data_IF_633487196608
#
_entry.id   IF_633487196608
#
_cell.length_a   1.000
_cell.length_b   1.000
_cell.length_c   1.000
_cell.angle_alpha   90.00
_cell.angle_beta   90.00
_cell.angle_gamma   90.00
#
_symmetry.space_group_name_H-M   'P 1'
#
loop_
_entity.id
_entity.type
_entity.pdbx_description
1 polymer ?
#
# COMPACT_ATOMS: atom_id res chain seq x y z
N UNK A 1 7.82 -30.07 -0.10
CA UNK A 1 6.87 -29.83 0.04
C UNK A 1 5.98 -28.37 1.04
N UNK A 2 6.79 -28.70 2.23
CA UNK A 2 6.22 -27.49 3.14
C UNK A 2 7.05 -26.07 2.65
N UNK A 3 8.00 -26.00 2.40
CA UNK A 3 9.10 -24.97 1.93
C UNK A 3 8.27 -24.11 0.92
N UNK A 4 7.89 -25.09 -0.65
CA UNK A 4 7.33 -24.54 -1.39
C UNK A 4 5.57 -23.58 -0.85
N UNK A 5 5.22 -24.34 -0.34
CA UNK A 5 3.67 -24.35 0.03
C UNK A 5 4.07 -22.47 0.68
N UNK A 6 4.92 -22.69 1.88
CA UNK A 6 5.55 -21.21 2.93
C UNK A 6 5.77 -20.18 2.08
N UNK A 7 6.78 -20.53 0.73
CA UNK A 7 6.94 -19.60 -0.39
C UNK A 7 5.75 -19.07 -0.95
N UNK A 8 5.18 -19.65 -1.48
CA UNK A 8 3.81 -19.23 -2.66
C UNK A 8 3.40 -18.16 -1.48
N UNK A 9 2.67 -18.84 -0.54
CA UNK A 9 1.59 -17.89 0.59
C UNK A 9 2.66 -16.57 1.40
N UNK A 10 4.01 -16.75 1.40
CA UNK A 10 4.65 -15.69 1.09
C UNK A 10 5.14 -14.39 0.05
N UNK A 11 4.77 -14.82 -1.19
CA UNK A 11 4.36 -14.26 -2.20
C UNK A 11 2.68 -14.02 -2.61
N UNK A 12 2.08 -14.65 -1.87
CA UNK A 12 0.94 -13.52 -1.98
C UNK A 12 0.86 -12.49 -1.22
N UNK A 13 1.09 -13.10 0.44
CA UNK A 13 1.39 -11.70 1.35
C UNK A 13 2.25 -10.53 0.90
N UNK A 14 3.08 -11.11 0.25
CA UNK A 14 4.17 -10.03 -0.25
C UNK A 14 3.13 -8.99 -1.13
N UNK A 15 2.72 -9.84 -2.11
CA UNK A 15 1.97 -9.33 -3.19
C UNK A 15 1.06 -7.97 -2.90
N UNK A 16 0.27 -8.40 -1.87
CA UNK A 16 -0.82 -7.29 -0.71
C UNK A 16 0.62 -6.27 -0.31
N UNK A 17 1.45 -6.51 0.15
CA UNK A 17 2.46 -5.13 0.89
C UNK A 17 2.95 -4.84 -0.47
N UNK A 18 3.32 -5.25 -1.55
CA UNK A 18 3.79 -4.62 -2.58
C UNK A 18 3.03 -3.52 -3.08
N UNK A 19 1.67 -4.09 -3.28
CA UNK A 19 0.54 -2.75 -4.08
C UNK A 19 0.13 -1.45 -2.80
N UNK A 20 0.38 -1.53 -1.82
CA UNK A 20 0.08 -0.68 -0.76
C UNK A 20 1.46 0.41 -1.04
N UNK A 21 2.56 -0.66 -1.10
CA UNK A 21 3.98 0.19 -1.09
C UNK A 21 4.76 0.77 -2.15
N UNK A 22 3.71 0.38 -3.60
CA UNK A 22 3.50 1.14 -4.83
C UNK A 22 2.79 2.34 -4.50
N UNK A 23 1.68 2.61 -3.36
CA UNK A 23 0.82 3.79 -3.06
C UNK A 23 1.70 4.59 -2.25
N UNK A 24 2.69 3.95 -1.14
CA UNK A 24 3.16 4.83 -0.70
C UNK A 24 4.85 5.67 -1.70
N UNK A 25 5.08 4.87 -2.31
CA UNK A 25 6.04 4.93 -3.46
C UNK A 25 5.84 6.55 -4.43
N UNK A 26 4.42 6.06 -4.67
CA UNK A 26 3.96 6.68 -5.58
C UNK A 26 3.55 8.98 -5.02
N UNK A 27 3.54 8.15 -3.81
CA UNK A 27 3.04 9.91 -3.17
C UNK A 27 4.60 9.93 -2.51
N UNK A 28 5.16 9.20 -1.83
CA UNK A 28 6.68 9.99 -1.40
C UNK A 28 7.43 10.20 -2.64
N UNK A 29 7.60 9.71 -3.67
CA UNK A 29 8.64 9.55 -5.02
C UNK A 29 8.23 10.82 -5.47
N UNK A 30 6.97 11.20 -5.54
CA UNK A 30 6.50 13.04 -6.34
C UNK A 30 6.09 13.93 -5.32
N UNK A 31 5.43 13.11 -4.33
CA UNK A 31 4.98 14.99 -3.22
C UNK A 31 6.18 14.86 -2.38
N UNK A 32 7.52 13.75 -2.23
CA UNK A 32 8.13 13.92 -1.01
C UNK A 32 7.41 14.33 0.44
N UNK A 33 6.51 13.67 0.65
CA UNK A 33 6.16 13.73 1.68
C UNK A 33 5.28 12.62 2.41
N UNK A 34 6.02 11.91 3.71
CA UNK A 34 5.33 10.51 4.23
C UNK A 34 3.91 10.44 4.75
N UNK A 35 3.19 9.96 4.42
CA UNK A 35 1.88 9.31 4.28
C UNK A 35 1.86 8.50 5.21
N UNK A 36 1.85 8.12 7.02
CA UNK A 36 1.53 7.25 7.40
C UNK A 36 0.13 6.72 7.54
N UNK A 37 -0.71 7.92 7.30
CA UNK A 37 -1.97 7.85 7.49
C UNK A 37 -3.07 6.93 6.52
N UNK A 38 -1.82 6.41 5.14
CA UNK A 38 -2.09 5.12 4.17
C UNK A 38 -2.20 3.93 4.28
N UNK A 39 -1.99 3.47 5.62
CA UNK A 39 -2.34 2.62 6.57
C UNK A 39 -4.06 2.40 6.67
N UNK A 40 -4.72 3.89 7.21
CA UNK A 40 -6.27 3.81 7.52
C UNK A 40 -7.11 3.74 6.64
N UNK A 41 -6.30 4.17 5.21
CA UNK A 41 -6.96 4.08 3.98
C UNK A 41 -7.49 3.23 3.40
N UNK A 42 -6.70 2.13 4.11
CA UNK A 42 -6.53 0.38 3.57
C UNK A 42 -7.89 0.20 4.43
N UNK A 43 -8.14 0.83 6.22
CA UNK A 43 -9.45 0.28 6.47
C UNK A 43 -10.60 0.89 6.44
N UNK A 44 -10.54 1.93 6.17
CA UNK A 44 -11.63 3.02 5.47
C UNK A 44 -11.93 1.92 4.05
N UNK A 45 -10.81 0.92 3.03
CA UNK A 45 -11.22 0.50 2.00
C UNK A 45 -11.70 -1.25 2.52
N UNK A 46 -11.49 -1.31 3.19
CA UNK A 46 -12.07 -2.85 4.14
C UNK A 46 -13.73 -2.56 4.38
N UNK A 47 -13.67 -1.14 5.08
CA UNK A 47 -15.13 -1.18 5.32
C UNK A 47 -16.15 -0.62 4.62
N UNK A 48 -15.31 -0.19 3.16
CA UNK A 48 -16.51 0.82 2.38
C UNK A 48 -16.74 -0.76 1.46
N UNK A 49 -16.34 -1.62 1.03
CA UNK A 49 -16.30 -2.91 0.32
C UNK A 49 -17.02 -3.63 1.05
N UNK A 50 -17.14 -3.92 2.57
CA UNK A 50 -17.86 -4.30 3.19
C UNK A 50 -19.12 -3.89 3.31
N UNK A 51 -19.42 -2.57 3.44
CA UNK A 51 -20.59 -2.42 3.38
C UNK A 51 -21.04 -2.73 1.82
N UNK A 52 -20.63 -2.11 0.74
CA UNK A 52 -21.03 -2.51 -0.44
C UNK A 52 -21.67 -3.43 -0.87
N UNK A 53 -21.00 -4.22 -0.39
CA UNK A 53 -21.11 -6.20 -0.74
C UNK A 53 -22.32 -6.33 0.50
N UNK A 54 -22.30 -6.48 1.83
CA UNK A 54 -23.24 -6.36 2.35
C UNK A 54 -24.69 -5.94 2.78
N UNK A 55 -24.65 -4.65 2.51
CA UNK A 55 -25.39 -3.53 3.09
C UNK A 55 -26.27 -3.07 1.46
N UNK A 56 -25.22 -2.96 0.65
CA UNK A 56 -25.95 -2.09 -0.68
C UNK A 56 -26.39 -3.65 -1.28
N UNK A 57 -25.77 -4.62 -1.18
CA UNK A 57 -25.68 -6.19 -1.89
C UNK A 57 -25.16 -6.13 -3.36
N UNK A 58 -24.42 -5.34 -3.53
CA UNK A 58 -23.80 -5.06 -4.89
C UNK A 58 -22.72 -6.47 -4.97
N UNK A 59 -22.58 -6.57 -6.21
CA UNK A 59 -22.34 -8.11 -7.04
C UNK A 59 -20.26 -7.18 -6.64
N UNK A 60 -19.70 -8.42 -6.52
CA UNK A 60 -17.79 -8.08 -6.00
C UNK A 60 -17.57 -7.27 -6.95
N UNK A 61 -17.71 -6.70 -8.27
CA UNK A 61 -16.93 -5.93 -9.10
C UNK A 61 -17.33 -4.81 -8.98
N UNK A 62 -18.62 -4.29 -8.54
CA UNK A 62 -19.05 -3.10 -8.51
C UNK A 62 -18.78 -2.61 -6.76
N UNK A 63 -18.42 -3.31 -6.05
CA UNK A 63 -18.56 -3.15 -4.55
C UNK A 63 -16.79 -2.94 -4.85
N UNK A 64 -15.89 -3.45 -4.79
CA UNK A 64 -14.56 -3.32 -5.42
C UNK A 64 -14.57 -1.61 -6.10
N UNK A 65 -15.30 -1.35 -7.08
CA UNK A 65 -15.55 -0.30 -7.68
C UNK A 65 -15.96 0.99 -6.56
N UNK A 66 -16.23 0.88 -5.87
CA UNK A 66 -17.43 1.64 -4.86
C UNK A 66 -16.05 1.93 -3.72
N UNK A 67 -15.51 0.84 -2.86
CA UNK A 67 -14.41 1.12 -2.51
C UNK A 67 -13.36 1.84 -2.85
N UNK A 68 -12.70 1.80 -4.21
CA UNK A 68 -11.78 2.09 -5.09
C UNK A 68 -12.17 3.77 -4.74
N UNK A 69 -13.40 4.35 -5.66
CA UNK A 69 -13.74 5.53 -5.76
C UNK A 69 -13.78 6.37 -3.55
N UNK A 70 -14.46 5.16 -2.95
CA UNK A 70 -14.03 5.98 -1.97
C UNK A 70 -13.18 6.54 -0.95
N UNK A 71 -12.03 5.54 -1.22
CA UNK A 71 -10.72 5.83 -1.06
C UNK A 71 -10.19 6.74 -2.00
N UNK A 72 -10.42 6.64 -2.78
CA UNK A 72 -10.05 7.76 -3.98
C UNK A 72 -10.02 9.21 -3.31
N UNK A 73 -11.57 9.73 -3.16
CA UNK A 73 -12.28 10.75 -2.75
C UNK A 73 -11.47 10.97 -1.30
N UNK A 74 -11.38 9.88 -0.14
CA UNK A 74 -11.21 10.02 0.85
C UNK A 74 -9.12 10.37 0.66
N UNK A 75 -8.42 9.74 -0.23
CA UNK A 75 -7.03 10.16 -0.26
C UNK A 75 -7.03 11.97 -0.74
N UNK A 76 -7.88 12.14 -1.63
CA UNK A 76 -7.60 13.74 -2.04
C UNK A 76 -8.40 14.68 -1.25
N UNK A 77 -9.18 14.21 -0.24
CA UNK A 77 -9.74 14.89 0.85
C UNK A 77 -8.35 14.73 1.97
N UNK A 78 -7.98 14.12 2.39
CA UNK A 78 -6.88 13.91 3.18
C UNK A 78 -5.51 15.39 2.80
N UNK A 79 -5.29 14.98 1.43
CA UNK A 79 -4.58 15.89 0.92
C UNK A 79 -4.51 16.72 1.09
N UNK A 80 -5.83 17.52 0.09
CA UNK A 80 -5.86 19.18 0.35
C UNK A 80 -6.26 20.02 2.13
N UNK A 81 -6.92 18.76 2.93
CA UNK A 81 -7.06 19.50 4.53
C UNK A 81 -5.96 19.37 5.14
N UNK A 82 -5.18 18.04 5.04
CA UNK A 82 -3.63 18.07 6.03
C UNK A 82 -2.78 18.06 5.49
N UNK A 83 -2.49 17.79 4.16
CA UNK A 83 -1.21 18.04 3.57
C UNK A 83 -0.73 18.78 2.70
N UNK A 84 -2.07 19.41 2.34
CA UNK A 84 -1.47 20.49 1.37
C UNK A 84 -1.58 21.92 2.12
N UNK A 85 -1.64 22.43 3.06
CA UNK A 85 -1.44 23.34 4.23
C UNK A 85 0.15 23.30 4.38
N UNK A 86 0.48 21.94 4.73
CA UNK A 86 1.86 21.89 5.33
C UNK A 86 2.80 21.77 4.63
N UNK A 87 3.24 21.61 2.96
CA UNK A 87 3.87 21.49 1.68
C UNK A 87 4.95 22.31 1.87
N UNK A 88 5.13 23.23 2.61
CA UNK A 88 6.69 24.19 3.21
C UNK A 88 7.11 23.95 4.47
N UNK A 89 6.15 23.28 5.16
CA UNK A 89 6.25 22.88 6.82
C UNK A 89 7.59 21.92 6.83
N UNK A 90 8.15 22.01 8.09
CA UNK A 90 9.20 20.70 8.67
C UNK A 90 8.84 19.53 8.20
N UNK A 91 9.38 18.77 7.80
CA UNK A 91 9.01 16.99 7.53
C UNK A 91 8.50 16.84 9.06
N UNK A 92 8.91 17.35 10.39
CA UNK A 92 8.46 17.09 11.42
C UNK A 92 6.81 16.88 11.85
N UNK A 93 6.45 17.93 10.95
CA UNK A 93 5.21 18.31 11.47
C UNK A 93 3.84 18.27 10.01
N UNK A 94 4.51 17.34 9.02
CA UNK A 94 3.94 16.89 8.39
C UNK A 94 3.87 15.55 8.77
N UNK A 95 5.05 14.81 9.40
CA UNK A 95 4.58 13.50 10.28
C UNK A 95 4.24 13.87 11.24
N UNK A 96 4.16 14.30 12.20
CA UNK A 96 3.20 14.39 13.52
C UNK A 96 1.44 14.87 12.64
N UNK A 97 0.92 15.50 11.87
CA UNK A 97 -0.26 15.22 10.83
C UNK A 97 -0.67 14.17 10.44
N UNK A 98 0.62 13.44 9.76
CA UNK A 98 0.47 12.26 9.32
C UNK A 98 -0.18 11.40 10.47
N UNK A 99 0.07 11.28 11.44
CA UNK A 99 -0.26 10.33 12.93
C UNK A 99 -1.32 11.36 13.34
N UNK A 100 -1.97 12.41 13.71
CA UNK A 100 -2.92 12.84 13.27
C UNK A 100 -4.06 12.64 12.89
N UNK A 101 -4.03 12.38 11.56
CA UNK A 101 -4.88 11.82 10.63
C UNK A 101 -5.32 10.20 10.57
N UNK A 102 -4.13 9.80 10.82
CA UNK A 102 -4.09 8.19 11.37
C UNK A 102 -5.07 7.83 12.51
N UNK A 103 -4.57 8.32 13.50
CA UNK A 103 -5.69 8.24 14.58
C UNK A 103 -7.13 8.90 14.50
N UNK A 104 -6.96 10.14 13.85
CA UNK A 104 -8.67 10.57 13.45
C UNK A 104 -9.62 9.40 12.89
N UNK A 105 -9.03 9.00 11.64
CA UNK A 105 -9.67 8.10 10.86
C UNK A 105 -9.61 6.25 11.38
N UNK A 106 -8.82 6.27 12.67
CA UNK A 106 -9.03 4.85 12.97
C UNK A 106 -10.00 5.45 14.43
N UNK A 107 -10.17 6.36 14.97
CA UNK A 107 -11.52 6.14 16.08
C UNK A 107 -12.30 7.01 15.56
N UNK A 108 -12.59 7.48 14.81
CA UNK A 108 -13.70 7.83 13.48
C UNK A 108 -14.09 6.44 13.32
N UNK A 109 -13.82 5.56 12.81
CA UNK A 109 -14.21 4.17 12.56
C UNK A 109 -14.66 3.80 13.65
N UNK A 110 -14.17 4.00 14.64
CA UNK A 110 -14.48 3.03 15.89
C UNK A 110 -16.27 3.62 15.97
N UNK A 111 -16.00 4.96 16.48
CA UNK A 111 -17.15 5.58 16.37
C UNK A 111 -18.45 5.27 16.02
N UNK A 112 -18.30 5.37 14.10
CA UNK A 112 -19.05 5.27 13.43
C UNK A 112 -19.68 3.94 12.66
N UNK A 113 -18.41 3.16 13.42
CA UNK A 113 -18.79 1.29 13.03
C UNK A 113 -18.37 0.38 14.31
N UNK A 114 -18.30 0.99 15.10
CA UNK A 114 -18.08 0.54 16.55
C UNK A 114 -16.49 -0.46 16.51
N UNK A 115 -16.08 -0.42 17.83
CA UNK A 115 -14.73 -1.22 17.51
C UNK A 115 -14.84 -2.58 17.91
N UNK A 116 -15.94 -3.39 17.56
CA UNK A 116 -16.05 -4.82 17.65
C UNK A 116 -15.82 -5.55 15.77
N UNK A 117 -14.75 -6.36 15.66
CA UNK A 117 -14.56 -7.16 14.54
C UNK A 117 -15.59 -7.47 13.59
N UNK A 118 -15.65 -7.10 12.47
CA UNK A 118 -16.51 -7.65 11.50
C UNK A 118 -16.22 -8.87 10.42
N UNK A 119 -16.81 -9.71 10.40
CA UNK A 119 -16.43 -11.10 9.59
C UNK A 119 -16.70 -10.20 8.02
N UNK A 120 -15.39 -10.00 7.18
CA UNK A 120 -16.01 -9.93 5.90
C UNK A 120 -16.51 -10.91 4.75
N UNK A 121 -17.18 -11.29 3.69
CA UNK A 121 -18.16 -11.94 3.21
C UNK A 121 -16.86 -12.85 2.44
N UNK A 122 -17.31 -14.16 2.38
CA UNK A 122 -16.50 -15.17 2.05
C UNK A 122 -17.16 -14.61 0.04
N UNK A 123 -16.69 -13.73 -0.55
CA UNK A 123 -16.74 -13.23 -1.49
C UNK A 123 -16.02 -13.97 -2.67
N UNK A 124 -15.28 -15.05 -2.15
CA UNK A 124 -13.78 -15.66 -3.49
C UNK A 124 -13.62 -16.76 -2.13
N UNK A 125 -14.68 -17.33 -2.37
CA UNK A 125 -14.60 -19.15 -1.94
C UNK A 125 -14.17 -19.92 -3.28
N UNK A 126 -13.18 -19.92 -3.26
CA UNK A 126 -12.33 -20.35 -4.67
C UNK A 126 -12.06 -21.66 -3.46
N UNK A 127 -11.67 -22.66 -4.25
CA UNK A 127 -10.78 -24.06 -4.09
C UNK A 127 -9.50 -23.52 -3.51
N UNK A 128 -8.62 -24.57 -3.68
CA UNK A 128 -7.17 -24.66 -3.84
C UNK A 128 -6.90 -25.65 -5.15
N UNK A 129 -5.99 -25.13 -5.55
CA UNK A 129 -5.46 -25.93 -6.63
C UNK A 129 -4.18 -27.00 -6.20
N UNK A 130 -4.54 -27.74 -6.52
CA UNK A 130 -3.55 -29.57 -5.41
C UNK A 130 -3.13 -29.92 -6.96
N UNK A 131 -1.44 -29.83 -6.41
CA UNK A 131 -0.47 -30.49 -6.89
C UNK A 131 0.36 -31.54 -6.06
N UNK A 132 -0.47 -32.70 -6.08
CA UNK A 132 -0.15 -33.34 -4.48
C UNK A 132 0.19 -32.80 -3.57
N UNK A 133 0.67 -32.69 -2.72
CA UNK A 133 0.30 -32.08 -1.37
C UNK A 133 0.77 -30.86 -1.24
N UNK A 134 1.02 -30.37 -2.62
CA UNK A 134 1.01 -28.45 -2.46
C UNK A 134 0.04 -28.45 -2.93
N UNK A 135 -0.92 -27.56 -1.74
CA UNK A 135 -2.13 -26.52 -1.99
C UNK A 135 -2.32 -25.13 -1.93
N UNK A 136 -2.55 -24.52 -3.29
CA UNK A 136 -2.56 -22.77 -3.26
C UNK A 136 -3.38 -22.36 -3.66
N UNK A 137 -4.38 -21.73 -2.38
CA UNK A 137 -5.41 -21.12 -2.73
C UNK A 137 -5.81 -20.02 -3.89
N UNK A 138 -6.59 -19.96 -4.62
CA UNK A 138 -6.79 -19.93 -5.96
C UNK A 138 -6.66 -17.90 -5.52
N UNK A 139 -7.04 -17.57 -4.24
CA UNK A 139 -6.86 -16.07 -3.85
C UNK A 139 -5.43 -15.94 -3.74
N UNK A 140 -4.78 -16.70 -3.47
CA UNK A 140 -2.86 -16.01 -3.80
C UNK A 140 -2.63 -16.19 -4.76
N UNK A 141 -3.08 -16.84 -5.74
CA UNK A 141 -3.09 -16.59 -7.29
C UNK A 141 -3.64 -15.37 -8.25
N UNK A 142 -5.11 -14.81 -7.23
CA UNK A 142 -5.31 -14.15 -8.12
C UNK A 142 -4.47 -12.50 -7.52
N UNK A 143 -4.25 -12.93 -6.25
CA UNK A 143 -3.16 -11.58 -5.83
C UNK A 143 -2.31 -11.42 -6.18
N UNK A 144 -1.19 -12.44 -6.41
CA UNK A 144 -0.27 -12.34 -7.13
C UNK A 144 -0.46 -11.61 -9.16
N UNK A 145 -1.46 -12.04 -9.55
CA UNK A 145 -1.76 -11.73 -10.89
C UNK A 145 -2.49 -10.25 -10.64
N UNK A 146 -3.23 -9.66 -9.49
CA UNK A 146 -3.55 -8.50 -9.64
C UNK A 146 -2.48 -7.64 -9.34
N UNK A 147 -1.21 -8.02 -8.50
CA UNK A 147 -0.21 -6.96 -8.04
C UNK A 147 0.70 -7.03 -9.19
N UNK A 148 0.61 -8.07 -9.59
CA UNK A 148 1.89 -7.96 -11.43
C UNK A 148 0.73 -7.21 -12.11
N UNK A 149 -0.43 -7.04 -12.18
CA UNK A 149 -1.49 -6.57 -13.85
C UNK A 149 -1.63 -4.89 -12.76
N UNK A 150 -1.42 -4.54 -11.94
CA UNK A 150 -1.29 -3.11 -11.08
C UNK A 150 0.18 -2.53 -11.25
N UNK A 151 1.22 -3.04 -11.19
CA UNK A 151 2.70 -2.57 -11.65
C UNK A 151 3.01 -2.48 -12.39
N UNK A 152 2.16 -3.21 -13.99
CA UNK A 152 2.63 -3.12 -15.24
C UNK A 152 1.68 -1.82 -15.76
N UNK A 153 0.64 -1.77 -15.54
CA UNK A 153 -0.40 -0.64 -15.20
C UNK A 153 0.10 0.46 -14.73
N UNK A 154 0.77 1.16 -13.75
CA UNK A 154 0.99 1.91 -13.25
C UNK A 154 2.83 2.17 -13.87
N UNK A 155 3.10 1.85 -14.10
CA UNK A 155 4.73 1.52 -14.94
C UNK A 155 4.51 1.68 -16.25
N UNK A 156 3.26 1.50 -17.00
CA UNK A 156 3.08 2.43 -18.29
C UNK A 156 2.57 3.39 -17.85
N UNK A 157 1.49 3.49 -17.85
CA UNK A 157 0.45 5.03 -16.94
C UNK A 157 2.00 6.18 -16.86
N UNK A 158 3.29 5.51 -15.81
CA UNK A 158 3.88 7.23 -15.56
C UNK A 158 5.04 7.18 -16.58
N UNK A 159 5.34 5.91 -17.82
CA UNK A 159 6.20 6.18 -18.67
C UNK A 159 5.59 6.29 -20.07
N UNK A 160 4.39 6.18 -20.67
CA UNK A 160 3.78 6.88 -21.44
C UNK A 160 2.86 7.43 -21.68
N UNK A 161 2.64 8.18 -20.19
CA UNK A 161 0.95 9.19 -20.25
C UNK A 161 1.50 10.31 -20.22
N UNK A 162 0.84 11.71 -20.61
CA UNK A 162 1.24 13.21 -20.44
C UNK A 162 1.53 13.38 -19.09
N UNK A 163 0.23 12.86 -18.11
CA UNK A 163 0.38 12.95 -16.86
C UNK A 163 1.22 12.46 -16.31
N UNK A 164 1.70 11.26 -16.55
CA UNK A 164 2.85 10.49 -15.86
C UNK A 164 4.36 11.11 -15.98
N UNK A 165 4.34 11.85 -17.48
CA UNK A 165 5.60 12.69 -17.39
C UNK A 165 5.67 14.33 -16.54
N UNK A 166 4.12 14.64 -16.29
CA UNK A 166 4.25 15.59 -15.42
C UNK A 166 4.57 15.25 -13.89
N UNK A 167 4.20 14.33 -13.91
CA UNK A 167 4.76 13.64 -12.40
C UNK A 167 5.85 13.32 -12.53
N UNK A 168 6.84 12.84 -13.22
CA UNK A 168 7.87 12.90 -13.20
C UNK A 168 8.91 14.15 -13.00
N UNK A 169 8.43 14.88 -13.71
CA UNK A 169 9.02 16.40 -14.03
C UNK A 169 8.64 16.95 -12.38
N UNK A 170 7.34 17.31 -11.66
CA UNK A 170 7.40 17.44 -10.11
C UNK A 170 8.13 16.50 -9.04
N UNK A 171 8.67 15.30 -9.65
CA UNK A 171 9.25 14.53 -8.78
C UNK A 171 10.95 14.68 -9.00
N UNK A 172 11.22 15.73 -9.54
CA UNK A 172 12.97 16.01 -10.09
C UNK A 172 13.02 17.62 -9.53
N UNK A 173 11.86 18.51 -9.79
CA UNK A 173 12.46 19.81 -9.09
C UNK A 173 10.74 20.26 -9.45
N UNK A 174 9.74 20.35 -8.49
CA UNK A 174 8.97 21.31 -8.55
C UNK A 174 8.57 22.46 -8.78
N UNK A 175 9.51 23.86 -8.73
CA UNK A 175 9.54 24.92 -8.82
C UNK A 175 9.55 24.77 -10.48
N UNK A 176 11.07 24.28 -11.21
CA UNK A 176 11.09 23.86 -12.41
C UNK A 176 9.87 23.51 -13.34
N UNK A 177 8.90 22.67 -12.98
CA UNK A 177 8.17 22.27 -13.13
C UNK A 177 6.96 23.28 -13.39
N UNK A 178 6.44 24.16 -12.76
CA UNK A 178 5.90 25.41 -12.49
C UNK A 178 5.93 26.05 -13.68
N UNK A 179 7.17 26.21 -13.51
CA UNK A 179 7.89 26.93 -14.27
C UNK A 179 7.58 26.65 -16.07
N UNK A 180 7.96 25.64 -16.39
CA UNK A 180 6.92 24.78 -17.27
C UNK A 180 5.37 24.84 -17.79
N UNK A 181 4.69 24.99 -16.75
CA UNK A 181 2.88 25.67 -16.62
C UNK A 181 2.54 23.70 -16.21
N UNK A 182 3.32 23.22 -15.41
CA UNK A 182 3.13 22.06 -14.74
C UNK A 182 1.70 22.46 -13.51
N UNK A 183 0.69 22.46 -13.49
CA UNK A 183 -0.03 22.49 -12.09
C UNK A 183 0.70 21.15 -11.10
N UNK A 184 1.42 21.46 -10.26
CA UNK A 184 1.86 20.71 -9.10
C UNK A 184 0.82 20.44 -8.39
N UNK A 185 0.27 21.28 -8.29
CA UNK A 185 -0.83 20.90 -7.34
C UNK A 185 -2.15 20.08 -7.17
N UNK A 186 -2.29 19.98 -8.37
CA UNK A 186 -3.20 19.05 -9.15
C UNK A 186 -2.39 17.61 -9.52
N UNK A 187 -0.85 17.36 -9.63
CA UNK A 187 -0.51 16.60 -9.96
C UNK A 187 -0.38 15.65 -8.40
N UNK A 188 -0.03 16.42 -7.33
CA UNK A 188 0.00 16.03 -5.96
C UNK A 188 -1.19 15.32 -5.51
N UNK A 189 -2.21 16.15 -6.09
CA UNK A 189 -3.92 15.19 -5.51
C UNK A 189 -3.84 14.48 -6.50
N UNK A 190 -3.62 13.72 -7.72
CA UNK A 190 -3.84 13.17 -8.58
C UNK A 190 -2.79 11.80 -7.89
N UNK A 191 -1.97 11.87 -7.98
CA UNK A 191 -1.32 10.95 -6.66
C UNK A 191 -1.25 10.39 -5.56
N UNK A 192 -1.85 11.46 -4.79
CA UNK A 192 -2.89 11.15 -3.48
C UNK A 192 -4.00 9.93 -3.88
N UNK A 193 -5.03 10.55 -5.18
CA UNK A 193 -5.72 9.46 -5.55
C UNK A 193 -5.62 8.03 -5.94
N UNK A 194 -4.27 7.81 -6.47
CA UNK A 194 -4.16 6.57 -6.99
C UNK A 194 -4.02 5.70 -6.31
N UNK A 195 -2.73 6.27 -5.27
CA UNK A 195 -2.53 5.47 -4.37
C UNK A 195 -3.13 5.15 -3.46
N UNK A 196 -4.33 6.02 -2.80
CA UNK A 196 -5.72 5.76 -2.07
C UNK A 196 -6.51 4.48 -2.98
N UNK A 197 -6.22 4.66 -4.35
CA UNK A 197 -6.94 3.79 -5.06
C UNK A 197 -6.34 2.20 -4.82
N UNK A 198 -5.48 2.59 -4.87
CA UNK A 198 -4.26 1.28 -4.83
C UNK A 198 -4.67 0.73 -3.32
N UNK A 199 -4.62 1.41 -2.39
CA UNK A 199 -4.69 0.80 -1.19
C UNK A 199 -6.46 0.01 -0.52
N UNK A 200 -7.52 0.14 -1.60
CA UNK A 200 -8.44 0.23 -1.60
C UNK A 200 -8.40 -1.85 -2.21
N UNK A 201 -7.80 -1.48 -3.48
CA UNK A 201 -7.67 -2.61 -4.01
C UNK A 201 -6.74 -3.99 -2.99
N UNK A 202 -6.22 -3.22 -2.21
CA UNK A 202 -4.95 -3.99 -1.22
C UNK A 202 -5.94 -4.52 -0.16
N UNK A 203 -6.49 -3.44 0.33
CA UNK A 203 -7.59 -3.82 1.25
C UNK A 203 -8.98 -4.91 1.10
N UNK A 204 -9.25 -5.17 -0.11
CA UNK A 204 -10.11 -6.41 -0.68
C UNK A 204 -9.59 -7.47 -0.74
N UNK A 205 -8.06 -7.38 -1.04
CA UNK A 205 -7.44 -8.82 -1.46
C UNK A 205 -6.75 -9.55 -0.04
N UNK A 206 -6.52 -8.36 0.91
CA UNK A 206 -6.36 -8.58 2.47
C UNK A 206 -7.14 -9.54 2.99
N UNK A 207 -8.55 -8.54 2.86
CA UNK A 207 -9.88 -9.43 3.48
C UNK A 207 -10.25 -10.47 3.06
N UNK A 208 -9.95 -10.63 2.09
CA UNK A 208 -10.21 -12.05 1.12
C UNK A 208 -9.08 -12.96 1.82
N UNK A 209 -8.05 -12.58 2.08
CA UNK A 209 -6.84 -13.91 2.87
C UNK A 209 -7.49 -13.72 4.31
N UNK A 210 -7.70 -12.74 5.46
CA UNK A 210 -7.83 -12.30 6.22
C UNK A 210 -9.35 -12.05 6.77
N UNK A 211 -10.45 -12.35 6.40
CA UNK A 211 -11.36 -12.00 6.77
C UNK A 211 -12.14 -11.61 8.02
N UNK A 212 -11.08 -10.89 8.56
CA UNK A 212 -11.48 -9.74 10.08
C UNK A 212 -11.39 -8.34 9.79
N UNK A 213 -12.34 -7.74 9.88
CA UNK A 213 -11.89 -6.57 9.81
C UNK A 213 -12.11 -5.66 11.10
N UNK A 214 -11.33 -4.83 11.34
CA UNK A 214 -11.12 -4.08 12.58
C UNK A 214 -10.64 -2.58 12.21
N UNK A 215 -10.92 -1.51 13.20
CA UNK A 215 -10.33 0.09 12.73
C UNK A 215 -9.12 -0.23 13.03
N UNK A 216 -8.15 -1.11 13.10
CA UNK A 216 -6.57 -0.54 13.40
C UNK A 216 -6.48 -1.43 12.06
N UNK A 217 -7.01 -2.16 11.31
CA UNK A 217 -6.59 -3.69 10.20
C UNK A 217 -5.37 -3.25 9.36
N UNK A 218 -5.44 -1.56 8.91
CA UNK A 218 -4.50 -1.11 8.19
C UNK A 218 -3.63 -0.92 8.81
N UNK A 219 -3.27 -0.78 10.47
CA UNK A 219 -2.02 -0.12 10.91
C UNK A 219 -0.34 -1.02 10.52
N UNK A 220 -0.70 -2.08 11.07
CA UNK A 220 0.35 -3.12 10.38
C UNK A 220 0.81 -3.50 9.42
N UNK A 221 -0.19 -3.62 8.35
CA UNK A 221 0.15 -3.85 7.23
C UNK A 221 0.52 -2.73 6.36
N UNK A 222 -0.04 -1.46 6.47
CA UNK A 222 0.81 0.07 6.62
C UNK A 222 2.32 -0.10 6.96
N UNK A 223 2.60 -0.04 8.44
CA UNK A 223 3.54 -0.04 8.39
C UNK A 223 4.93 -1.16 7.69
N UNK A 224 4.59 -2.58 7.42
CA UNK A 224 5.16 -3.39 6.80
C UNK A 224 5.53 -2.53 5.24
N UNK A 225 4.24 -2.62 4.79
CA UNK A 225 4.78 -1.96 3.06
C UNK A 225 5.34 -0.89 3.04
N UNK A 226 5.04 -0.16 3.88
CA UNK A 226 6.41 1.57 4.14
C UNK A 226 7.56 0.61 3.98
N UNK A 227 7.86 -0.69 4.95
CA UNK A 227 9.38 -1.02 5.11
C UNK A 227 9.80 -1.82 3.89
N UNK A 228 8.73 -2.22 3.49
CA UNK A 228 8.66 -2.78 2.07
C UNK A 228 8.90 -1.62 0.86
N UNK A 229 8.82 -0.25 0.92
CA UNK A 229 8.71 0.57 -0.10
C UNK A 229 9.97 1.00 0.24
N UNK A 230 10.63 0.98 1.25
CA UNK A 230 12.40 1.91 1.71
C UNK A 230 13.04 0.82 1.60
N UNK A 231 12.91 -0.67 1.87
CA UNK A 231 13.92 -2.17 1.78
C UNK A 231 13.94 -1.65 0.01
N UNK A 232 12.61 -2.08 -0.81
CA UNK A 232 13.19 -1.72 -2.25
C UNK A 232 13.67 -0.51 -2.83
N UNK A 233 13.74 0.68 -2.20
CA UNK A 233 13.84 1.55 -2.50
C UNK A 233 12.72 2.61 -2.96
N UNK A 234 12.66 3.81 -2.08
CA UNK A 234 11.29 4.57 -1.88
C UNK A 234 10.70 5.08 -3.25
N UNK A 235 11.50 5.59 -3.93
CA UNK A 235 10.76 6.27 -5.22
C UNK A 235 11.51 5.30 -6.64
N UNK A 236 11.71 4.16 -6.09
CA UNK A 236 11.65 2.91 -7.24
C UNK A 236 10.36 2.19 -7.44
N UNK A 237 9.31 2.36 -8.33
CA UNK A 237 8.14 1.38 -8.23
C UNK A 237 8.44 -0.41 -8.68
N UNK A 238 9.50 -0.61 -9.43
CA UNK A 238 9.53 -1.96 -9.33
C UNK A 238 10.77 -2.67 -7.67
N UNK A 239 11.23 -1.33 -7.14
CA UNK A 239 11.81 -1.38 -5.88
C UNK A 239 10.89 -1.89 -4.59
N UNK A 240 9.73 -0.93 -5.01
CA UNK A 240 8.63 -1.42 -4.02
C UNK A 240 7.65 -2.76 -4.42
N UNK A 241 7.70 -3.32 -5.42
CA UNK A 241 7.26 -4.79 -5.46
C UNK A 241 8.23 -5.70 -5.44
N UNK A 242 9.58 -5.26 -5.69
CA UNK A 242 10.13 -6.63 -4.98
C UNK A 242 10.58 -6.42 -3.23
N UNK A 243 10.97 -5.56 -2.87
CA UNK A 243 10.41 -5.21 -1.10
C UNK A 243 9.17 -5.60 -1.00
N UNK A 244 8.11 -5.45 -1.38
CA UNK A 244 7.05 -6.34 -0.80
C UNK A 244 7.15 -7.64 -0.86
N UNK A 245 7.30 -8.28 -1.90
CA UNK A 245 7.32 -9.48 -2.54
C UNK A 245 8.67 -10.09 -0.91
N UNK A 246 9.48 -9.33 -1.30
CA UNK A 246 10.44 -9.68 0.00
C UNK A 246 10.37 -10.05 1.08
N UNK A 247 9.61 -9.34 1.64
CA UNK A 247 9.14 -8.84 2.93
C UNK A 247 8.05 -9.54 3.64
N UNK A 248 7.11 -9.77 2.07
CA UNK A 248 5.71 -11.57 2.33
C UNK A 248 6.61 -12.99 2.59
N UNK A 249 7.93 -12.84 1.95
CA UNK A 249 8.35 -13.73 1.97
C UNK A 249 9.03 -14.10 3.51
N UNK A 250 10.24 -13.11 3.72
CA UNK A 250 10.70 -13.14 5.70
C UNK A 250 9.49 -13.51 5.92
N UNK A 251 8.39 -12.25 5.79
CA UNK A 251 7.52 -13.06 7.09
C UNK A 251 7.07 -14.58 7.23
N UNK A 252 6.36 -14.81 6.04
CA UNK A 252 5.95 -16.77 6.12
C UNK A 252 7.29 -17.29 6.07
N UNK A 253 8.41 -17.14 5.95
CA UNK A 253 9.20 -17.73 6.04
C UNK A 253 9.83 -18.03 8.10
N UNK A 254 9.75 -16.70 8.42
CA UNK A 254 9.35 -16.08 9.78
C UNK A 254 8.43 -17.22 10.80
N UNK A 255 7.37 -16.62 9.88
CA UNK A 255 5.98 -17.74 10.71
C UNK A 255 6.24 -19.00 10.70
N UNK A 256 6.75 -19.29 9.75
CA UNK A 256 6.27 -21.30 9.76
C UNK A 256 8.09 -21.76 9.96
N UNK A 257 9.31 -21.35 10.63
CA UNK A 257 10.22 -21.57 11.11
C UNK A 257 11.15 -21.23 12.38
N UNK A 258 10.18 -19.89 12.62
CA UNK A 258 10.93 -19.45 13.71
C UNK A 258 9.69 -19.10 14.90
N UNK A 259 8.82 -18.35 14.40
CA UNK A 259 7.99 -18.09 15.50
C UNK A 259 6.71 -17.19 14.73
N UNK A 260 5.27 -17.19 15.06
CA UNK A 260 4.26 -16.24 14.57
C UNK A 260 4.42 -14.82 15.31
N UNK A 261 4.80 -14.90 16.24
CA UNK A 261 5.60 -14.01 17.51
C UNK A 261 6.10 -12.97 17.27
N UNK A 262 7.51 -13.94 16.60
CA UNK A 262 9.01 -13.25 16.22
C UNK A 262 8.50 -12.55 14.95
N UNK A 263 7.89 -13.05 14.33
CA UNK A 263 7.36 -12.58 12.68
C UNK A 263 7.80 -11.95 12.45
N UNK A 264 6.87 -10.70 12.76
CA UNK A 264 7.22 -9.00 12.88
C UNK A 264 8.82 -8.37 13.05
N UNK A 265 9.62 -8.89 14.20
CA UNK A 265 10.52 -8.25 14.56
C UNK A 265 11.74 -9.14 13.86
N UNK A 266 11.81 -10.01 13.01
CA UNK A 266 12.55 -10.30 12.02
C UNK A 266 12.40 -9.48 10.59
N UNK A 267 11.33 -8.94 10.32
CA UNK A 267 10.96 -8.12 8.69
C UNK A 267 11.29 -6.94 9.43
N UNK A 268 11.33 -6.62 10.62
CA UNK A 268 11.84 -5.39 10.73
C UNK A 268 13.63 -5.06 11.42
N UNK A 269 14.05 -6.27 11.88
CA UNK A 269 15.71 -6.62 11.96
C UNK A 269 16.18 -6.57 10.26
N UNK A 270 15.55 -7.04 9.52
CA UNK A 270 15.92 -7.57 8.15
C UNK A 270 16.05 -6.09 7.04
N UNK A 271 14.76 -5.05 7.73
CA UNK A 271 15.01 -3.49 7.24
C UNK A 271 16.52 -3.05 7.48
N UNK A 272 15.94 -3.23 9.25
CA UNK A 272 17.45 -2.14 9.75
C UNK A 272 18.91 -2.70 8.96
N UNK A 273 19.06 -4.54 9.03
CA UNK A 273 20.13 -4.74 8.17
C UNK A 273 20.54 -4.40 7.20
N UNK A 274 19.43 -4.21 6.10
CA UNK A 274 19.65 -3.71 4.63
C UNK A 274 19.94 -2.08 4.59
N UNK A 275 18.98 -1.41 5.28
CA UNK A 275 19.68 -0.01 5.48
C UNK A 275 20.98 0.27 6.09
N UNK A 276 21.10 -0.29 7.35
CA UNK A 276 22.98 -0.12 7.45
C UNK A 276 23.72 -0.51 6.46
N UNK A 277 23.65 -1.64 5.26
CA UNK A 277 24.44 -2.10 4.19
C UNK A 277 24.17 -1.02 3.32
N UNK A 278 22.69 -0.50 2.87
CA UNK A 278 22.28 0.20 1.75
C UNK A 278 21.40 1.36 2.16
N UNK A 279 21.57 2.41 2.67
CA UNK A 279 21.13 3.47 3.20
C UNK A 279 19.42 3.63 2.07
N UNK A 280 19.92 3.31 0.68
CA UNK A 280 19.57 4.04 -0.61
C UNK A 280 17.87 2.67 -1.00
N UNK A 281 18.20 1.64 -0.01
CA UNK A 281 17.22 0.52 -0.61
C UNK A 281 17.53 -0.71 -1.51
N UNK A 282 17.62 -1.47 -1.95
CA UNK A 282 17.72 -2.34 -3.10
C UNK A 282 18.10 -2.09 -4.39
N UNK A 283 17.02 -1.31 -4.91
CA UNK A 283 16.59 -0.63 -6.43
C UNK A 283 16.52 1.01 -5.58
N UNK A 284 17.09 1.98 -5.34
CA UNK A 284 16.92 3.25 -4.93
C UNK A 284 17.99 3.92 -5.80
N UNK A 285 18.00 5.63 -6.11
CA UNK A 285 18.95 5.96 -6.47
C UNK A 285 20.00 6.80 -5.61
N UNK A 286 21.51 6.52 -5.47
CA UNK A 286 22.06 7.23 -4.84
C UNK A 286 21.84 8.38 -4.96
N UNK A 287 21.21 9.57 -4.43
CA UNK A 287 21.59 11.15 -4.32
C UNK A 287 22.70 11.58 -3.80
N UNK A 288 23.44 11.86 -4.88
CA UNK A 288 24.79 12.52 -5.13
C UNK A 288 23.97 14.04 -4.93
N UNK A 289 24.88 14.25 -4.00
CA UNK A 289 24.47 16.61 -3.62
C UNK A 289 25.34 16.53 -4.45
N UNK A 290 24.47 17.61 -5.65
CA UNK A 290 24.88 18.31 -6.64
C UNK A 290 25.77 19.58 -5.49
N UNK A 291 27.02 19.86 -5.25
CA UNK A 291 27.75 20.61 -4.49
C UNK A 291 27.50 22.29 -5.45
#
# INVERSE_FOLDING_TARGET
>A
MRFLSNLVNGLGLGSVYAIIALGYTMVYGIAKMLNFAHGDVIMVGAYAAFFALTKFNLPLIPGILAAILCCTVLGVVVERLAYKPLRQASSLSVLITAIGVSYFLQNGAQLLWTASPKMFPAVMSGGALQFGDLSISYITLITIATCLVVMVCLTLFINKTKTGSAMRACSEDKDAARLMGINVNQIISLTFAIGSGLAAVAAVLLCANYPTITPTLGSMPGIKAFTAAVFGGIESIPGALLGGLLIGIIEAMAKAYISTQLANSVVFAVLLIVLLVRPAGLLGKRMTEKV
#
